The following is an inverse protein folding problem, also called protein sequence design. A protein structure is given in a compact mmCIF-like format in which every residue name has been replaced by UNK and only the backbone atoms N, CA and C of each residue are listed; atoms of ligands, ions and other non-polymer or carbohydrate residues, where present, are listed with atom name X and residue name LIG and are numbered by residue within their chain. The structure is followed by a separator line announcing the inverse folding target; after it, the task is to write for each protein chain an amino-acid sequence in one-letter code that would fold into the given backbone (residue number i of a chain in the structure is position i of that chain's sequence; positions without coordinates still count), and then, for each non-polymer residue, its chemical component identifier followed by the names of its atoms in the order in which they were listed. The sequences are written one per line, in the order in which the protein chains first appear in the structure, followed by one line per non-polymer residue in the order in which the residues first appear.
data_IF_914136637205
#
_entry.id   IF_914136637205
#
_cell.length_a   1.000
_cell.length_b   1.000
_cell.length_c   1.000
_cell.angle_alpha   90.00
_cell.angle_beta   90.00
_cell.angle_gamma   90.00
#
_symmetry.space_group_name_H-M   'P 1'
#
loop_
_entity.id
_entity.type
_entity.pdbx_description
1 polymer ?
#
# COMPACT_ATOMS: atom_id res chain seq x y z
N UNK A 1 1.04 9.16 -2.49
CA UNK A 1 2.38 10.36 -2.11
C UNK A 1 3.59 9.97 -1.49
N UNK A 2 3.55 9.66 -0.82
CA UNK A 2 4.75 9.16 -0.05
C UNK A 2 5.78 9.10 -0.28
N UNK A 3 5.48 7.63 -1.22
CA UNK A 3 6.19 7.25 -1.83
C UNK A 3 7.08 8.13 -3.27
N UNK A 4 6.19 9.08 -3.82
CA UNK A 4 6.88 9.73 -5.03
C UNK A 4 6.94 10.83 -4.57
N UNK A 5 7.50 11.05 -3.45
CA UNK A 5 8.10 12.10 -2.36
C UNK A 5 9.23 11.60 -2.15
N UNK A 6 9.24 10.44 -1.59
CA UNK A 6 11.13 9.39 -1.04
C UNK A 6 11.56 9.68 -2.29
N UNK A 7 11.67 8.65 -3.48
CA UNK A 7 11.37 8.33 -4.30
C UNK A 7 12.28 9.33 -5.23
N UNK A 8 11.22 10.88 -4.78
CA UNK A 8 12.07 11.96 -5.54
C UNK A 8 13.31 12.18 -4.77
N UNK A 9 13.50 12.45 -3.43
CA UNK A 9 14.66 13.02 -2.47
C UNK A 9 15.31 12.21 -2.49
N UNK A 10 15.21 11.25 -2.79
CA UNK A 10 16.35 9.75 -2.57
C UNK A 10 17.22 10.19 -3.79
N UNK A 11 18.93 10.02 -3.32
CA UNK A 11 19.84 10.23 -4.16
C UNK A 11 19.68 8.79 -5.61
N UNK A 12 20.00 9.65 -6.68
CA UNK A 12 19.41 9.01 -7.71
C UNK A 12 18.48 8.71 -8.16
N UNK A 13 17.32 9.60 -7.72
CA UNK A 13 15.62 9.76 -7.23
C UNK A 13 15.14 10.59 -8.78
N UNK A 14 13.97 9.86 -9.31
CA UNK A 14 13.90 10.24 -10.60
C UNK A 14 12.81 11.50 -10.34
N UNK A 15 12.78 12.64 -10.82
CA UNK A 15 11.64 13.71 -10.68
C UNK A 15 10.37 13.14 -11.12
N UNK A 16 9.20 13.47 -9.96
CA UNK A 16 7.88 12.83 -10.96
C UNK A 16 7.59 13.70 -12.25
N UNK A 17 7.10 12.56 -13.22
CA UNK A 17 6.46 13.42 -14.33
C UNK A 17 5.11 14.28 -14.25
N UNK A 18 4.50 14.66 -14.75
CA UNK A 18 3.36 15.48 -14.82
C UNK A 18 2.02 14.76 -14.49
N UNK A 19 1.63 13.35 -15.44
CA UNK A 19 1.03 12.30 -15.19
C UNK A 19 0.52 11.71 -13.76
N UNK A 20 2.40 11.34 -13.09
CA UNK A 20 2.02 10.87 -11.84
C UNK A 20 1.21 12.07 -10.54
N UNK A 21 1.72 13.26 -11.05
CA UNK A 21 1.63 14.53 -10.16
C UNK A 21 -0.25 14.38 -10.41
N UNK A 22 -0.62 14.60 -11.64
CA UNK A 22 -1.82 14.52 -11.71
C UNK A 22 -2.75 13.33 -10.81
N UNK A 23 -2.21 12.04 -11.53
CA UNK A 23 -2.42 10.75 -10.67
C UNK A 23 -2.46 11.20 -9.09
N UNK A 24 -1.96 11.43 -8.32
CA UNK A 24 -1.42 11.78 -7.07
C UNK A 24 -2.93 12.30 -6.72
N UNK A 25 -2.74 13.96 -7.53
CA UNK A 25 -3.97 14.77 -7.09
C UNK A 25 -5.47 14.36 -7.29
N UNK A 26 -5.67 13.47 -8.02
CA UNK A 26 -6.42 12.72 -8.98
C UNK A 26 -7.34 11.94 -8.01
N UNK A 27 -6.29 10.93 -7.24
CA UNK A 27 -6.76 10.04 -6.07
C UNK A 27 -7.13 10.64 -4.77
N UNK A 28 -6.57 12.11 -4.22
CA UNK A 28 -6.94 12.85 -3.54
C UNK A 28 -8.10 13.23 -3.19
N UNK A 29 -8.69 13.73 -4.66
CA UNK A 29 -9.85 13.86 -5.18
C UNK A 29 -11.26 13.20 -4.65
N UNK A 30 -10.62 12.09 -5.35
CA UNK A 30 -11.37 10.27 -5.87
C UNK A 30 -11.67 10.14 -4.21
N UNK A 31 -10.64 10.45 -3.09
CA UNK A 31 -11.04 10.06 -1.73
C UNK A 31 -11.65 11.11 -0.76
N UNK A 32 -11.47 12.45 -1.10
CA UNK A 32 -12.27 13.55 -0.92
C UNK A 32 -13.89 13.29 -1.24
N UNK A 33 -14.08 12.47 -2.44
CA UNK A 33 -15.67 12.34 -2.94
C UNK A 33 -16.06 11.43 -1.97
N UNK A 34 -15.02 10.33 -2.23
CA UNK A 34 -15.49 9.24 -1.20
C UNK A 34 -15.92 9.11 0.35
N UNK A 35 -15.10 10.18 1.13
CA UNK A 35 -15.58 10.29 2.39
C UNK A 35 -16.62 11.15 2.31
N UNK A 36 -16.42 12.32 1.65
CA UNK A 36 -17.29 13.20 1.14
C UNK A 36 -17.36 14.54 2.29
N UNK A 37 -18.19 15.72 1.99
CA UNK A 37 -17.78 16.88 2.36
C UNK A 37 -18.29 16.92 4.29
N UNK A 38 -19.94 16.27 4.41
CA UNK A 38 -20.13 16.35 5.14
C UNK A 38 -19.32 15.32 6.85
N UNK A 39 -19.04 14.78 6.19
CA UNK A 39 -17.62 13.86 7.38
C UNK A 39 -16.55 14.39 7.36
N UNK A 40 -16.26 15.48 6.59
CA UNK A 40 -14.58 16.31 6.50
C UNK A 40 -15.75 18.17 7.20
N UNK A 41 -16.75 17.86 7.25
CA UNK A 41 -17.04 19.28 8.15
C UNK A 41 -17.94 18.81 8.98
N UNK A 42 -18.36 17.85 9.68
CA UNK A 42 -19.11 17.30 10.60
C UNK A 42 -18.38 17.52 12.09
N UNK A 43 -19.23 17.99 13.21
CA UNK A 43 -18.81 18.79 14.54
C UNK A 43 -18.81 17.51 15.12
N UNK A 44 -17.59 16.43 14.61
CA UNK A 44 -16.77 16.13 15.52
C UNK A 44 -14.84 16.38 15.49
N UNK A 45 -14.95 16.72 16.66
CA UNK A 45 -13.20 17.30 15.89
C UNK A 45 -12.04 16.23 16.03
N UNK A 46 -11.82 16.16 14.81
CA UNK A 46 -10.76 15.08 14.31
C UNK A 46 -9.52 15.07 15.28
N UNK A 47 -9.48 13.95 15.71
CA UNK A 47 -8.55 13.39 16.64
C UNK A 47 -7.29 13.67 16.02
N UNK A 48 -6.67 14.53 16.81
CA UNK A 48 -5.23 14.71 15.83
C UNK A 48 -4.11 13.65 16.23
N UNK A 49 -4.65 12.93 17.25
CA UNK A 49 -2.94 11.94 17.90
C UNK A 49 -3.71 11.06 16.85
N UNK A 50 -4.85 10.38 16.96
CA UNK A 50 -5.52 9.42 15.20
C UNK A 50 -4.86 10.00 13.96
N UNK A 51 -4.82 10.91 13.25
CA UNK A 51 -4.80 11.79 12.67
C UNK A 51 -3.02 11.49 12.20
N UNK A 52 -2.27 12.37 13.49
CA UNK A 52 -0.78 11.89 13.15
C UNK A 52 -0.22 10.43 13.01
N UNK A 53 -0.94 9.57 13.80
CA UNK A 53 -0.57 8.24 13.91
C UNK A 53 -0.60 7.81 12.40
N UNK A 54 -2.35 7.98 12.20
CA UNK A 54 -2.40 7.67 10.23
C UNK A 54 -1.17 8.30 9.28
N UNK A 55 -0.90 9.34 9.74
CA UNK A 55 0.21 9.74 8.73
C UNK A 55 1.92 9.47 9.07
N UNK A 56 1.95 9.00 10.07
CA UNK A 56 2.98 8.27 10.30
C UNK A 56 3.25 6.91 10.40
N UNK A 57 2.16 6.22 9.79
CA UNK A 57 1.96 5.13 9.59
C UNK A 57 1.80 4.77 8.05
N UNK A 58 1.53 5.66 7.53
CA UNK A 58 1.68 5.85 6.05
C UNK A 58 3.20 5.72 5.72
N UNK A 59 3.81 6.54 6.13
CA UNK A 59 5.00 7.26 6.03
C UNK A 59 6.00 6.43 6.07
N UNK A 60 5.72 5.18 7.34
CA UNK A 60 7.06 4.06 7.47
C UNK A 60 6.71 2.96 6.66
N UNK A 61 5.40 2.91 6.07
CA UNK A 61 4.96 1.79 4.79
C UNK A 61 5.99 2.53 3.86
N UNK A 62 5.99 3.75 3.02
CA UNK A 62 6.08 4.47 2.54
C UNK A 62 8.06 4.07 2.42
N UNK A 63 8.52 4.43 3.45
CA UNK A 63 9.94 3.78 3.81
C UNK A 63 9.99 2.37 3.49
N UNK A 64 9.27 1.42 4.32
CA UNK A 64 9.64 0.05 4.11
C UNK A 64 9.60 -0.19 2.72
N UNK A 65 8.99 0.25 1.64
CA UNK A 65 8.68 -0.48 0.47
C UNK A 65 9.60 0.20 -0.14
N UNK A 66 10.21 1.44 -0.32
CA UNK A 66 11.37 2.01 -1.03
C UNK A 66 12.80 0.92 -0.37
N UNK A 67 12.83 0.30 0.48
CA UNK A 67 14.23 -0.40 1.43
C UNK A 67 13.40 -1.82 0.88
N UNK A 68 12.84 -2.38 0.84
CA UNK A 68 11.80 -3.43 0.07
C UNK A 68 12.36 -3.32 -1.06
N UNK A 69 12.60 -2.60 -2.13
CA UNK A 69 12.68 -2.22 -3.60
C UNK A 69 14.02 -2.61 -3.91
N UNK A 70 15.05 -2.12 -2.80
CA UNK A 70 16.46 -1.51 -3.30
C UNK A 70 16.97 -1.77 -2.05
N UNK A 71 17.12 -2.59 -0.76
CA UNK A 71 17.72 -2.72 -0.11
C UNK A 71 17.74 -4.09 -0.65
N UNK A 72 19.31 -5.01 0.10
CA UNK A 72 19.50 -6.15 0.04
C UNK A 72 18.10 -7.44 1.22
N UNK A 73 17.42 -7.94 0.55
CA UNK A 73 16.21 -8.60 0.45
C UNK A 73 16.85 -10.37 0.62
N UNK A 74 16.42 -11.29 1.22
CA UNK A 74 16.78 -12.56 1.17
C UNK A 74 16.34 -12.90 -0.24
N UNK A 75 17.17 -14.22 -0.41
CA UNK A 75 16.75 -14.93 -1.67
C UNK A 75 15.52 -15.14 -2.19
N UNK A 76 15.06 -15.67 -0.83
CA UNK A 76 13.93 -16.75 -0.84
C UNK A 76 12.40 -15.75 -0.20
N UNK A 77 11.40 -15.68 -1.05
CA UNK A 77 10.45 -14.46 -0.87
C UNK A 77 9.71 -14.75 0.63
N UNK A 78 9.63 -16.40 0.53
CA UNK A 78 9.13 -16.67 1.78
C UNK A 78 9.85 -16.32 3.58
N UNK A 79 11.15 -16.46 2.86
CA UNK A 79 12.03 -16.05 4.17
C UNK A 79 11.56 -14.49 4.76
N UNK A 80 11.63 -13.27 3.76
CA UNK A 80 11.47 -12.14 4.11
C UNK A 80 10.27 -11.64 4.54
N UNK A 81 9.16 -12.68 4.02
CA UNK A 81 7.41 -12.50 4.80
C UNK A 81 7.52 -12.85 6.35
N UNK A 82 8.49 -13.90 6.72
CA UNK A 82 8.53 -14.63 7.72
C UNK A 82 9.32 -13.70 8.64
N UNK A 83 10.81 -13.70 8.27
CA UNK A 83 11.65 -12.16 8.86
C UNK A 83 10.31 -10.55 9.59
N UNK A 84 9.89 -10.03 8.37
CA UNK A 84 8.95 -9.11 8.84
C UNK A 84 8.02 -9.24 9.34
N UNK A 85 7.20 -10.05 9.52
CA UNK A 85 6.05 -10.54 9.94
C UNK A 85 6.03 -11.01 11.70
N UNK A 86 6.83 -11.52 12.01
CA UNK A 86 7.95 -11.94 12.93
C UNK A 86 8.46 -10.38 13.99
N UNK A 87 9.37 -9.74 12.96
CA UNK A 87 9.71 -8.44 13.33
C UNK A 87 8.67 -7.56 14.14
N UNK A 88 7.24 -7.46 13.37
CA UNK A 88 6.19 -6.62 13.08
C UNK A 88 4.89 -7.18 13.77
N UNK A 89 4.97 -8.26 14.26
CA UNK A 89 4.34 -8.84 15.49
C UNK A 89 5.13 -8.85 16.92
N UNK A 90 6.46 -9.21 17.08
CA UNK A 90 7.18 -8.80 18.00
C UNK A 90 7.39 -6.81 18.66
N UNK A 91 7.04 -6.59 17.86
CA UNK A 91 7.10 -5.06 18.19
C UNK A 91 5.33 -4.42 18.47
N UNK A 92 4.90 -4.94 18.05
CA UNK A 92 3.00 -5.18 18.02
C UNK A 92 2.74 -5.49 19.64
N UNK A 93 3.47 -6.54 20.29
CA UNK A 93 3.27 -7.19 21.52
C UNK A 93 4.28 -6.43 22.44
N UNK A 94 5.50 -5.99 22.03
CA UNK A 94 5.96 -4.84 22.97
C UNK A 94 5.07 -3.72 23.03
N UNK A 95 4.80 -3.14 22.07
CA UNK A 95 3.28 -2.23 22.30
C UNK A 95 2.51 -2.30 23.02
N UNK A 96 2.05 -3.42 22.74
CA UNK A 96 0.77 -3.95 23.79
C UNK A 96 0.80 -4.40 24.97
N UNK A 97 2.08 -4.49 25.23
CA UNK A 97 2.32 -4.65 26.68
C UNK A 97 2.61 -3.21 27.57
N UNK A 98 3.36 -2.53 26.13
CA UNK A 98 3.35 -0.65 27.34
C UNK A 98 2.04 0.00 27.11
N UNK A 99 0.92 -0.11 26.47
CA UNK A 99 0.38 -0.07 26.27
C UNK A 99 -0.91 -0.58 27.65
N UNK A 100 -0.70 -1.73 27.86
CA UNK A 100 -1.54 -2.58 29.59
C UNK A 100 -2.37 -3.30 28.48
N UNK A 101 -2.86 -3.28 27.31
CA UNK A 101 -3.36 -4.03 26.84
C UNK A 101 -3.81 -5.17 26.99
N UNK A 102 -2.62 -6.37 27.23
CA UNK A 102 -2.98 -7.72 28.37
C UNK A 102 -4.26 -7.94 29.44
N UNK A 103 -4.40 -6.15 30.26
CA UNK A 103 -4.91 -6.15 31.70
C UNK A 103 -6.16 -6.33 30.90
N UNK A 104 -6.69 -5.65 29.90
CA UNK A 104 -8.19 -5.63 29.29
C UNK A 104 -8.35 -6.75 28.68
N UNK A 105 -7.28 -8.09 27.84
CA UNK A 105 -7.79 -8.62 27.09
C UNK A 105 -8.05 -10.37 28.32
N UNK A 106 -9.61 -10.62 27.44
CA UNK A 106 -9.88 -11.77 28.22
C UNK A 106 -10.44 -12.93 27.26
N UNK A 107 -9.83 -14.02 27.21
CA UNK A 107 -9.70 -15.07 26.55
C UNK A 107 -11.23 -15.51 26.19
N UNK A 108 -12.04 -15.18 27.22
CA UNK A 108 -13.75 -15.70 27.17
C UNK A 108 -13.97 -14.43 26.08
N UNK A 109 -13.73 -13.51 26.06
CA UNK A 109 -14.79 -12.59 25.17
C UNK A 109 -13.95 -12.82 23.76
N UNK A 110 -12.94 -13.47 23.40
CA UNK A 110 -12.73 -14.22 22.00
C UNK A 110 -14.01 -15.18 21.42
N UNK A 111 -14.28 -14.55 20.60
CA UNK A 111 -15.51 -14.59 19.88
C UNK A 111 -15.27 -16.13 18.77
N UNK A 112 -15.53 -16.86 18.84
CA UNK A 112 -15.72 -17.58 17.48
C UNK A 112 -15.51 -17.27 15.72
N UNK A 113 -16.02 -16.35 15.79
CA UNK A 113 -16.21 -15.55 14.60
C UNK A 113 -14.58 -13.96 14.78
N UNK A 114 -14.38 -13.92 15.77
CA UNK A 114 -13.18 -13.38 15.78
C UNK A 114 -12.11 -13.80 15.78
N UNK A 115 -12.18 -15.15 15.81
CA UNK A 115 -10.91 -16.55 16.00
C UNK A 115 -10.96 -16.79 14.46
N UNK A 116 -11.71 -17.05 13.63
CA UNK A 116 -12.03 -17.57 12.37
C UNK A 116 -11.41 -16.72 11.45
N UNK A 117 -12.22 -15.15 11.91
CA UNK A 117 -11.41 -13.98 11.07
C UNK A 117 -9.91 -13.55 10.68
N UNK A 118 -9.18 -13.90 12.47
CA UNK A 118 -8.03 -13.60 12.41
C UNK A 118 -7.67 -14.75 11.64
N UNK A 119 -7.85 -16.55 12.19
CA UNK A 119 -7.07 -17.07 11.03
C UNK A 119 -7.07 -16.98 9.75
N UNK A 120 -7.85 -16.18 8.64
CA UNK A 120 -7.98 -15.73 7.87
C UNK A 120 -7.72 -14.72 7.29
N UNK A 121 -7.43 -14.14 7.85
CA UNK A 121 -6.15 -12.72 7.72
C UNK A 121 -4.67 -13.24 7.93
N UNK A 122 -4.50 -13.92 9.04
CA UNK A 122 -2.74 -14.93 9.01
C UNK A 122 -2.83 -15.71 7.61
N UNK A 123 -3.61 -16.74 6.98
CA UNK A 123 -3.19 -17.50 6.13
C UNK A 123 -3.52 -16.58 4.33
N UNK A 124 -4.65 -16.25 4.45
CA UNK A 124 -5.04 -15.48 3.04
C UNK A 124 -4.32 -14.02 2.99
N UNK A 125 -4.99 -13.09 3.89
CA UNK A 125 -4.06 -11.38 4.09
C UNK A 125 -2.65 -11.34 4.16
N UNK A 126 -1.80 -12.32 5.09
CA UNK A 126 -0.53 -12.44 5.60
C UNK A 126 0.51 -13.29 4.62
N UNK A 127 0.42 -14.50 5.31
CA UNK A 127 1.07 -15.42 4.12
C UNK A 127 0.93 -15.62 3.05
N UNK A 128 -0.43 -16.10 2.11
CA UNK A 128 -0.58 -15.85 0.78
C UNK A 128 -0.28 -14.86 -0.01
N UNK A 129 -1.02 -13.77 1.12
CA UNK A 129 -1.30 -12.48 0.32
C UNK A 129 0.26 -11.83 0.06
N UNK A 130 1.03 -11.43 1.01
CA UNK A 130 2.33 -11.46 1.09
C UNK A 130 3.12 -11.87 0.09
N UNK A 131 3.09 -13.37 0.44
CA UNK A 131 4.23 -13.98 -0.59
C UNK A 131 3.84 -14.22 -1.75
N UNK A 132 2.68 -13.89 -2.26
CA UNK A 132 2.16 -13.63 -3.90
C UNK A 132 2.66 -12.30 -3.97
N UNK A 133 2.84 -10.80 -3.59
CA UNK A 133 3.20 -9.76 -3.56
C UNK A 133 4.33 -9.90 -4.28
N UNK A 134 5.39 -10.37 -3.40
CA UNK A 134 7.09 -10.75 -3.40
C UNK A 134 7.18 -11.03 -4.27
N UNK A 135 6.70 -13.02 -4.68
CA UNK A 135 6.86 -13.01 -5.42
C UNK A 135 6.91 -12.87 -7.27
N UNK A 136 5.78 -11.97 -7.78
CA UNK A 136 5.14 -11.04 -8.43
C UNK A 136 6.18 -10.05 -8.70
N UNK A 137 6.66 -9.46 -7.56
CA UNK A 137 7.58 -8.19 -7.47
C UNK A 137 8.92 -8.89 -7.80
N UNK A 138 9.41 -9.92 -7.63
CA UNK A 138 10.76 -10.20 -8.30
C UNK A 138 10.27 -10.85 -9.85
N UNK A 139 9.06 -11.52 -10.21
CA UNK A 139 9.00 -12.18 -11.24
C UNK A 139 8.62 -11.27 -12.33
N UNK A 140 7.93 -10.38 -12.43
CA UNK A 140 7.07 -9.41 -13.03
C UNK A 140 7.18 -8.20 -13.41
N UNK A 141 7.16 -7.26 -14.34
CA UNK A 141 7.30 -6.35 -14.64
C UNK A 141 6.61 -5.69 -13.60
N UNK A 142 7.33 -4.06 -13.04
CA UNK A 142 6.66 -3.55 -12.47
C UNK A 142 4.87 -3.06 -12.96
N UNK A 143 4.82 -2.85 -14.28
CA UNK A 143 3.57 -2.44 -14.66
C UNK A 143 2.54 -3.70 -14.57
N UNK A 144 2.99 -5.02 -14.42
CA UNK A 144 2.29 -6.09 -14.54
C UNK A 144 1.55 -6.26 -12.92
N UNK A 145 2.88 -6.13 -11.67
CA UNK A 145 2.82 -6.13 -10.63
C UNK A 145 1.14 -5.03 -10.40
N UNK A 146 1.88 -3.52 -10.87
CA UNK A 146 1.26 -2.19 -9.90
C UNK A 146 -0.21 -3.06 -10.68
N UNK A 147 -0.88 -3.70 -11.32
CA UNK A 147 -2.11 -3.45 -11.80
C UNK A 147 -2.88 -4.80 -10.63
N UNK A 148 -2.38 -5.24 -9.71
CA UNK A 148 -2.92 -5.43 -8.51
C UNK A 148 -3.65 -3.91 -7.60
N UNK A 149 -3.30 -2.82 -8.15
CA UNK A 149 -3.91 -2.17 -7.03
C UNK A 149 -5.09 -1.00 -7.72
N UNK A 150 -5.75 -1.85 -9.09
CA UNK A 150 -6.43 -1.55 -9.91
C UNK A 150 -7.43 -2.16 -8.89
N UNK A 151 -7.12 -3.74 -8.80
CA UNK A 151 -8.04 -4.91 -8.25
C UNK A 151 -8.43 -4.54 -6.94
N UNK A 152 -7.40 -4.18 -6.13
CA UNK A 152 -8.08 -3.94 -4.94
C UNK A 152 -9.14 -3.38 -4.74
N UNK A 153 -9.08 -1.84 -5.00
CA UNK A 153 -10.95 -1.04 -4.56
C UNK A 153 -11.73 -2.05 -5.58
N UNK A 154 -11.98 -2.15 -6.76
CA UNK A 154 -13.04 -3.10 -7.26
C UNK A 154 -13.30 -4.03 -6.73
N UNK A 155 -12.54 -4.80 -6.07
CA UNK A 155 -12.76 -5.98 -4.99
C UNK A 155 -13.32 -5.76 -4.00
N UNK A 156 -13.08 -4.90 -3.05
CA UNK A 156 -13.35 -4.00 -2.13
C UNK A 156 -14.69 -3.66 -2.20
N UNK A 157 -15.16 -3.19 -3.42
CA UNK A 157 -16.40 -2.62 -3.28
C UNK A 157 -17.52 -3.78 -3.89
N UNK A 158 -17.03 -4.51 -4.58
CA UNK A 158 -17.94 -5.85 -4.90
C UNK A 158 -18.05 -6.66 -3.61
N UNK A 159 -16.98 -6.96 -2.81
CA UNK A 159 -16.98 -7.70 -1.66
C UNK A 159 -18.51 -7.01 -0.15
N UNK A 160 -18.22 -5.56 -0.49
CA UNK A 160 -18.39 -4.56 0.20
C UNK A 160 -20.13 -5.09 0.24
N UNK A 161 -20.58 -4.53 -1.33
CA UNK A 161 -21.89 -5.09 -1.69
C UNK A 161 -22.71 -6.34 -1.41
N UNK A 162 -22.08 -7.09 -1.87
CA UNK A 162 -22.69 -8.27 -1.85
C UNK A 162 -22.43 -9.50 -0.74
N UNK A 163 -21.33 -9.14 0.58
CA UNK A 163 -21.07 -9.68 1.57
C UNK A 163 -21.35 -8.95 2.86
N UNK A 164 -21.12 -7.08 2.68
CA UNK A 164 -21.29 -6.65 3.90
C UNK A 164 -22.97 -5.34 3.51
N UNK A 165 -23.49 -6.07 2.46
CA UNK A 165 -24.78 -5.46 2.50
C UNK A 165 -25.17 -3.66 1.79
N UNK A 166 -23.61 -3.30 1.70
CA UNK A 166 -23.39 -1.88 1.34
C UNK A 166 -23.74 -1.28 0.22
N UNK A 167 -24.69 -0.40 0.02
CA UNK A 167 -25.38 0.10 -0.72
C UNK A 167 -24.13 0.74 -1.73
N UNK A 168 -23.86 0.76 -2.91
CA UNK A 168 -23.43 0.92 -4.45
C UNK A 168 -24.21 2.58 -4.44
N UNK A 169 -23.93 3.35 -4.09
CA UNK A 169 -24.15 4.98 -4.73
C UNK A 169 -23.88 5.51 -5.70
N UNK A 170 -24.61 6.01 -6.46
CA UNK A 170 -23.69 6.81 -7.50
C UNK A 170 -22.40 7.76 -7.18
N UNK A 171 -22.09 8.51 -6.23
CA UNK A 171 -20.81 8.78 -5.48
C UNK A 171 -19.87 7.81 -4.76
N UNK A 172 -20.31 6.26 -4.51
CA UNK A 172 -19.03 5.34 -4.18
C UNK A 172 -18.55 4.72 -5.97
N UNK A 173 -19.51 4.63 -6.80
CA UNK A 173 -19.11 4.46 -8.01
C UNK A 173 -18.35 5.58 -8.67
N UNK A 174 -18.64 6.71 -8.76
CA UNK A 174 -17.50 7.87 -8.96
C UNK A 174 -16.69 8.12 -8.72
N UNK A 175 -16.80 8.04 -6.86
CA UNK A 175 -15.42 7.92 -6.37
C UNK A 175 -14.24 7.20 -6.75
N UNK A 176 -15.11 5.70 -6.79
CA UNK A 176 -14.43 4.55 -7.26
C UNK A 176 -13.79 4.48 -9.30
N UNK A 177 -14.46 5.31 -9.64
CA UNK A 177 -13.72 5.55 -10.92
C UNK A 177 -12.71 5.98 -10.88
N UNK A 178 -12.86 7.73 -10.37
CA UNK A 178 -11.88 8.40 -10.07
C UNK A 178 -10.25 8.04 -9.29
N UNK A 179 -10.72 7.16 -8.71
CA UNK A 179 -9.13 6.72 -7.85
C UNK A 179 -8.59 5.57 -8.91
N UNK A 180 -9.59 4.30 -9.49
CA UNK A 180 -9.22 4.17 -10.31
C UNK A 180 -8.33 4.65 -11.69
N UNK A 181 -8.75 5.68 -12.42
CA UNK A 181 -8.40 6.83 -12.92
C UNK A 181 -6.81 7.21 -12.45
N UNK A 182 -6.89 7.49 -11.51
CA UNK A 182 -5.90 8.19 -10.50
C UNK A 182 -4.62 6.90 -10.69
N UNK A 183 -4.77 5.90 -10.39
CA UNK A 183 -4.10 4.33 -10.45
C UNK A 183 -3.73 4.52 -11.41
N UNK A 184 -4.31 3.86 -12.52
CA UNK A 184 -4.32 3.86 -14.11
C UNK A 184 -2.90 4.84 -14.68
N UNK A 185 -3.32 6.35 -14.05
CA UNK A 185 -2.54 7.29 -14.64
C UNK A 185 -1.04 7.12 -13.95
N UNK A 186 -0.91 6.64 -12.80
CA UNK A 186 0.09 6.52 -12.14
C UNK A 186 0.81 5.41 -12.45
N UNK A 187 0.28 4.41 -12.92
CA UNK A 187 1.34 3.28 -13.65
C UNK A 187 1.69 3.11 -15.52
N UNK A 188 0.28 3.84 -15.68
CA UNK A 188 0.89 4.22 -16.80
C UNK A 188 1.71 5.55 -17.39
N UNK A 189 2.32 5.99 -16.57
CA UNK A 189 3.57 7.30 -16.57
C UNK A 189 4.58 6.53 -17.02
N UNK A 190 5.16 7.28 -18.33
CA UNK A 190 6.30 6.94 -18.50
C UNK A 190 7.26 7.18 -17.68
N UNK A 191 7.98 6.09 -16.97
CA UNK A 191 8.98 6.11 -16.59
C UNK A 191 10.48 7.25 -17.09
N UNK A 192 10.35 7.96 -16.82
CA UNK A 192 11.49 9.03 -17.60
C UNK A 192 12.66 8.16 -17.68
N UNK A 193 12.90 8.36 -19.28
CA UNK A 193 13.97 7.04 -19.29
C UNK A 193 15.34 7.48 -18.54
N UNK A 194 16.11 5.98 -18.08
CA UNK A 194 17.77 6.49 -18.16
C UNK A 194 18.16 6.82 -19.51
N UNK A 195 18.26 8.15 -19.95
CA UNK A 195 18.53 8.49 -21.33
C UNK A 195 20.12 7.96 -21.32
N UNK A 196 20.42 7.00 -22.42
CA UNK A 196 21.22 6.77 -22.86
C UNK A 196 22.46 6.58 -21.99
N UNK A 197 22.58 4.60 -21.50
CA UNK A 197 23.51 4.42 -20.87
C UNK A 197 24.32 2.69 -21.63
N UNK A 198 23.88 2.90 -23.04
CA UNK A 198 24.30 1.68 -23.99
C UNK A 198 24.72 2.61 -25.37
N UNK A 199 25.40 4.05 -25.45
CA UNK A 199 26.24 3.81 -26.53
C UNK A 199 27.19 4.63 -25.14
N UNK A 200 28.50 3.61 -25.59
CA UNK A 200 29.92 3.73 -25.13
C UNK A 200 30.27 3.30 -24.87
N UNK A 201 30.21 1.72 -24.74
CA UNK A 201 31.67 0.51 -24.87
C UNK A 201 31.94 0.34 -26.47
N UNK A 202 33.07 0.88 -26.75
CA UNK A 202 33.72 0.18 -28.00
C UNK A 202 33.85 -0.89 -27.97
N UNK A 203 33.90 -1.80 -28.93
CA UNK A 203 34.13 -3.38 -29.02
C UNK A 203 35.47 -3.34 -28.54
N UNK A 204 35.98 -4.59 -28.21
CA UNK A 204 37.63 -4.80 -28.21
C UNK A 204 37.83 -5.44 -29.23
N UNK A 205 38.32 -4.50 -30.29
CA UNK A 205 38.76 -5.26 -31.10
C UNK A 205 39.63 -4.52 -32.87
N UNK A 206 39.27 -2.77 -32.57
CA UNK A 206 39.86 -1.49 -33.29
C UNK A 206 41.30 -1.24 -32.48
N UNK A 207 42.19 -1.74 -32.57
CA UNK A 207 43.36 -1.34 -32.53
C UNK A 207 44.34 -1.45 -33.60
#
# INVERSE_FOLDING_TARGET
LWLVILEWLRPGGSRPGPRVIAGVLLGFAGLALLVGPAQLGGAKRVDLIGAAVLVAASFSWACGSLYSRHGALPASPFLGVAMQSLAGGAALWILAAFLGEWRAFHFSAVSLRSGVALVYLIVFGSGLGFTAYLYLLKNSTPSRVGTYALANPVVALFLGWALAGESVTLRTGLASLVILTAVLLVITAPHGGRAHAEDAIPAPGEA
#
